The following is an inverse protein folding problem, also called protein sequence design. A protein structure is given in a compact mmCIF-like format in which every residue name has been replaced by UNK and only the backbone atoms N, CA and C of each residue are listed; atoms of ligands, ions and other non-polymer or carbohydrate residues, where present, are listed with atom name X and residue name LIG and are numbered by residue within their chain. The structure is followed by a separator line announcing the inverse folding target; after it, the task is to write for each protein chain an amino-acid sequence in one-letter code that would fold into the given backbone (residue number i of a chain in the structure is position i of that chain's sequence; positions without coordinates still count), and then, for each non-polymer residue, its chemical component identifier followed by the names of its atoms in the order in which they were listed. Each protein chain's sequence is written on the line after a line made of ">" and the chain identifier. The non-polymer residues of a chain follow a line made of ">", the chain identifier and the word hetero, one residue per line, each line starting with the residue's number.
data_IF_770932584886
#
_entry.id   IF_770932584886
#
_cell.length_a   1.000
_cell.length_b   1.000
_cell.length_c   1.000
_cell.angle_alpha   90.00
_cell.angle_beta   90.00
_cell.angle_gamma   90.00
#
_symmetry.space_group_name_H-M   'P 1'
#
loop_
_entity.id
_entity.type
_entity.pdbx_description
1 polymer ?
#
# COMPACT_ATOMS: atom_id res chain seq x y z
N UNK A 1 1.67 41.54 3.61
CA UNK A 1 0.47 40.29 3.76
C UNK A 1 1.05 39.81 2.43
N UNK A 2 1.07 38.56 2.00
CA UNK A 2 1.37 38.07 1.00
C UNK A 2 -0.40 37.84 0.50
N UNK A 3 0.01 38.70 -0.97
CA UNK A 3 -1.42 37.98 -1.72
C UNK A 3 -1.67 36.27 -1.64
N UNK A 4 -2.65 36.15 -1.08
CA UNK A 4 -3.07 35.00 -1.88
C UNK A 4 -3.44 34.75 -3.22
N UNK A 5 -3.39 33.97 -3.70
CA UNK A 5 -3.21 33.47 -4.95
C UNK A 5 -4.94 33.29 -5.47
N UNK A 6 -5.57 33.71 -6.14
CA UNK A 6 -7.34 33.38 -6.35
C UNK A 6 -7.39 32.12 -6.27
N UNK A 7 -7.99 31.19 -5.45
CA UNK A 7 -8.24 29.85 -5.60
C UNK A 7 -7.47 29.42 -4.28
N UNK A 8 -6.74 29.73 -3.97
CA UNK A 8 -5.30 29.40 -2.90
C UNK A 8 -6.44 28.65 -2.08
N UNK A 9 -7.53 28.65 -1.62
CA UNK A 9 -8.46 28.16 -0.67
C UNK A 9 -9.10 26.80 -1.26
N UNK A 10 -9.71 26.94 -2.50
CA UNK A 10 -10.03 25.50 -2.99
C UNK A 10 -8.64 24.59 -2.97
N UNK A 11 -7.72 24.99 -3.45
CA UNK A 11 -6.51 24.15 -3.95
C UNK A 11 -6.32 23.42 -2.20
N UNK A 12 -6.25 24.30 -1.14
CA UNK A 12 -5.92 23.68 -0.29
C UNK A 12 -7.01 23.09 0.30
N UNK A 13 -8.29 23.21 0.25
CA UNK A 13 -9.34 21.76 0.31
C UNK A 13 -9.50 20.57 -0.41
N UNK A 14 -8.87 20.49 -1.69
CA UNK A 14 -8.72 19.58 -2.76
C UNK A 14 -7.33 18.94 -2.42
N UNK A 15 -6.03 19.64 -1.89
CA UNK A 15 -5.11 18.79 -1.04
C UNK A 15 -5.29 18.04 -0.27
N UNK A 16 -6.29 18.81 0.92
CA UNK A 16 -6.78 17.76 2.40
C UNK A 16 -7.40 17.11 2.09
N UNK A 17 -8.70 16.87 1.35
CA UNK A 17 -9.13 15.74 0.24
C UNK A 17 -8.26 14.34 -0.34
N UNK A 18 -7.63 15.15 -0.86
CA UNK A 18 -6.38 14.28 -1.95
C UNK A 18 -5.41 12.95 -0.69
N UNK A 19 -5.22 13.94 0.72
CA UNK A 19 -4.54 13.20 1.61
C UNK A 19 -5.11 12.40 2.39
N UNK A 20 -6.66 12.62 2.37
CA UNK A 20 -7.25 11.89 3.28
C UNK A 20 -7.71 10.55 2.31
N UNK A 21 -7.81 10.56 1.22
CA UNK A 21 -8.09 9.14 0.22
C UNK A 21 -6.32 8.31 0.41
N UNK A 22 -5.67 9.20 0.03
CA UNK A 22 -4.50 8.18 0.36
C UNK A 22 -4.04 8.03 1.70
N UNK A 23 -4.52 8.31 2.86
CA UNK A 23 -4.99 7.77 4.44
C UNK A 23 -5.40 6.91 4.07
N UNK A 24 -6.81 6.57 3.16
CA UNK A 24 -7.63 5.42 2.88
C UNK A 24 -6.55 4.30 2.00
N UNK A 25 -6.48 4.49 1.25
CA UNK A 25 -5.08 3.48 0.66
C UNK A 25 -3.76 3.08 0.98
N UNK A 26 -3.30 4.03 1.96
CA UNK A 26 -1.92 3.62 2.61
C UNK A 26 -2.27 2.29 3.65
N UNK A 27 -3.75 2.60 4.18
CA UNK A 27 -3.75 1.87 5.43
C UNK A 27 -4.36 0.58 4.51
N UNK A 28 -5.17 0.59 3.73
CA UNK A 28 -5.69 -0.78 3.01
C UNK A 28 -4.61 -1.74 2.60
N UNK A 29 -3.27 -0.99 1.36
CA UNK A 29 -2.51 -1.75 1.07
C UNK A 29 -1.31 -0.76 1.80
N UNK A 30 -0.21 -1.95 1.88
CA UNK A 30 1.27 -1.21 2.67
C UNK A 30 1.55 -0.15 1.74
N UNK A 31 2.34 0.63 2.37
CA UNK A 31 2.85 1.97 1.16
C UNK A 31 4.36 1.65 1.33
N UNK A 32 5.04 0.30 0.62
CA UNK A 32 5.50 -0.55 0.09
C UNK A 32 6.64 0.77 -0.67
N UNK A 33 7.62 1.63 -0.39
CA UNK A 33 8.53 2.34 -0.91
C UNK A 33 7.85 3.08 -2.00
N UNK A 34 6.59 3.54 -2.18
CA UNK A 34 6.54 4.61 -3.00
C UNK A 34 5.81 5.88 -2.65
N UNK A 35 5.89 6.14 -1.10
CA UNK A 35 5.48 7.21 -0.48
C UNK A 35 6.54 7.76 0.24
N UNK A 36 6.85 9.34 0.14
CA UNK A 36 8.08 9.55 0.64
C UNK A 36 7.51 9.82 1.99
N UNK A 37 8.44 9.84 2.77
CA UNK A 37 8.48 9.95 4.65
C UNK A 37 7.94 11.29 4.72
N UNK A 38 8.18 12.39 4.26
CA UNK A 38 7.33 13.64 4.99
C UNK A 38 5.52 13.49 4.30
N UNK A 39 5.23 12.98 3.03
CA UNK A 39 4.61 12.76 3.19
C UNK A 39 3.61 11.75 4.13
N UNK A 40 3.82 10.39 4.52
CA UNK A 40 3.51 9.22 5.92
C UNK A 40 3.26 9.98 7.06
N UNK A 41 4.75 10.94 7.18
CA UNK A 41 4.15 11.98 8.45
C UNK A 41 3.37 12.67 8.71
N UNK A 42 2.75 13.25 7.63
CA UNK A 42 1.58 13.94 7.13
C UNK A 42 0.10 13.92 7.52
N UNK A 43 0.37 12.34 6.55
CA UNK A 43 -1.36 11.42 6.44
C UNK A 43 -1.36 10.82 8.16
N UNK A 44 -0.20 10.37 9.24
CA UNK A 44 -0.04 10.73 10.66
C UNK A 44 -0.46 11.15 11.52
N UNK A 45 -0.16 12.54 11.22
CA UNK A 45 -0.30 13.80 11.88
C UNK A 45 -1.95 14.25 11.63
N UNK A 46 -2.21 14.05 10.68
CA UNK A 46 -3.62 14.28 10.03
C UNK A 46 -4.97 13.73 10.55
N UNK A 47 -4.53 11.86 10.63
CA UNK A 47 -5.27 10.87 10.02
C UNK A 47 -5.21 9.98 10.75
N UNK A 48 -4.08 9.52 11.34
CA UNK A 48 -3.89 9.11 12.45
C UNK A 48 -4.58 8.27 13.79
N UNK A 49 -5.33 9.44 14.44
CA UNK A 49 -6.17 8.92 15.34
C UNK A 49 -7.90 8.26 14.90
N UNK A 50 -7.75 8.57 13.69
CA UNK A 50 -8.69 8.15 13.01
C UNK A 50 -8.81 7.02 12.15
N UNK A 51 -7.29 6.69 11.86
CA UNK A 51 -7.00 5.28 10.95
C UNK A 51 -6.53 4.51 12.79
N UNK A 52 -6.27 4.65 13.90
CA UNK A 52 -5.93 4.27 15.20
C UNK A 52 -7.79 3.24 15.36
N UNK A 53 -8.79 4.32 15.58
CA UNK A 53 -10.30 3.88 15.88
C UNK A 53 -10.38 3.20 15.02
N UNK A 54 -10.19 3.03 13.68
CA UNK A 54 -10.62 2.12 12.53
C UNK A 54 -9.74 0.34 12.63
N UNK A 55 -8.46 0.84 13.58
CA UNK A 55 -7.94 -0.40 14.03
C UNK A 55 -8.50 -1.36 14.93
N UNK A 56 -9.43 -0.31 16.00
CA UNK A 56 -9.44 -0.77 17.09
C UNK A 56 -11.08 -1.66 16.47
N UNK A 57 -11.47 -1.54 15.25
CA UNK A 57 -12.71 -1.90 14.77
C UNK A 57 -13.49 -1.20 14.65
N UNK A 58 -13.63 0.34 15.02
CA UNK A 58 -14.92 1.24 14.85
C UNK A 58 -14.87 1.80 13.41
N UNK A 59 -15.89 1.94 12.99
CA UNK A 59 -16.30 2.52 11.39
C UNK A 59 -16.00 4.05 11.18
N UNK A 60 -14.86 4.06 10.29
CA UNK A 60 -14.20 5.88 10.39
C UNK A 60 -13.79 5.91 8.76
N UNK A 61 -14.23 4.77 8.02
CA UNK A 61 -13.70 4.99 6.40
C UNK A 61 -14.52 5.58 5.95
N UNK A 62 -16.02 5.50 5.83
CA UNK A 62 -16.75 6.21 5.80
C UNK A 62 -16.71 7.36 5.50
N UNK A 63 -16.39 8.14 6.81
CA UNK A 63 -16.35 9.54 7.11
C UNK A 63 -14.95 10.08 6.42
N UNK A 64 -13.92 9.33 6.15
CA UNK A 64 -12.59 9.61 5.27
C UNK A 64 -12.95 9.72 3.94
N UNK A 65 -14.29 8.58 3.64
CA UNK A 65 -14.57 8.87 2.16
C UNK A 65 -15.61 10.04 1.53
N UNK A 66 -16.75 9.90 2.44
CA UNK A 66 -17.51 11.33 2.42
C UNK A 66 -16.82 12.60 1.94
N UNK A 67 -15.57 12.62 3.18
CA UNK A 67 -15.22 14.22 3.05
C UNK A 67 -14.68 14.50 1.68
N UNK A 68 -13.68 12.96 1.09
CA UNK A 68 -12.86 13.14 0.28
C UNK A 68 -13.39 12.72 -1.04
N UNK A 69 -14.50 12.18 -1.45
CA UNK A 69 -15.05 11.67 -2.54
C UNK A 69 -15.69 12.55 -3.39
N UNK A 70 -15.75 12.78 -4.46
CA UNK A 70 -16.28 14.09 -5.78
C UNK A 70 -17.52 13.59 -5.31
N UNK A 71 -18.57 14.83 -5.63
CA UNK A 71 -19.55 14.74 -5.62
C UNK A 71 -20.84 14.21 -6.64
N UNK A 72 -20.77 12.78 -6.42
CA UNK A 72 -21.48 12.51 -7.96
C UNK A 72 -22.68 12.89 -8.15
N UNK A 73 -22.94 12.86 -9.50
CA UNK A 73 -24.24 13.62 -10.02
C UNK A 73 -24.60 13.01 -10.78
N UNK A 74 -25.95 11.71 -10.13
CA UNK A 74 -26.85 11.11 -11.55
C UNK A 74 -27.73 11.67 -12.19
N UNK A 75 -27.33 11.35 -13.43
CA UNK A 75 -28.18 11.77 -14.64
C UNK A 75 -30.32 11.41 -14.43
N UNK A 76 -30.01 10.41 -13.14
CA UNK A 76 -31.58 9.91 -12.54
C UNK A 76 -31.33 10.69 -11.33
N UNK A 77 -33.06 11.28 -11.54
CA UNK A 77 -33.22 11.82 -10.20
C UNK A 77 -33.95 10.63 -8.74
N UNK A 78 -34.27 9.41 -9.32
CA UNK A 78 -34.27 8.83 -8.41
C UNK A 78 -33.57 7.57 -7.35
N UNK A 79 -32.01 7.72 -8.19
CA UNK A 79 -31.10 6.88 -7.78
C UNK A 79 -30.22 8.00 -7.10
N UNK A 80 -29.60 8.33 -5.91
CA UNK A 80 -29.13 8.63 -4.90
C UNK A 80 -27.35 8.13 -5.28
N UNK A 81 -27.16 8.90 -6.45
CA UNK A 81 -25.24 7.83 -6.86
C UNK A 81 -24.54 7.93 -5.65
N UNK A 82 -24.80 9.32 -4.54
CA UNK A 82 -23.70 9.79 -4.06
C UNK A 82 -23.68 8.46 -2.73
N UNK A 83 -24.74 8.20 -2.16
CA UNK A 83 -25.27 6.70 -1.23
C UNK A 83 -24.83 5.95 -1.75
N UNK A 84 -24.79 5.48 -3.38
CA UNK A 84 -24.89 4.46 -3.62
C UNK A 84 -23.15 3.81 -3.86
N UNK A 85 -22.45 5.12 -4.15
CA UNK A 85 -20.83 4.82 -4.04
C UNK A 85 -20.44 4.73 -2.64
N UNK A 86 -20.63 4.97 -1.59
CA UNK A 86 -20.67 4.78 -0.17
C UNK A 86 -20.68 3.30 0.21
N UNK A 87 -22.08 3.29 -0.50
CA UNK A 87 -22.18 1.37 -0.03
C UNK A 87 -21.32 0.43 -0.83
N UNK A 88 -21.06 0.81 -2.02
CA UNK A 88 -19.97 -0.08 -2.76
C UNK A 88 -18.51 0.30 -1.53
N UNK A 89 -18.51 1.10 -1.81
CA UNK A 89 -16.56 1.35 -1.08
C UNK A 89 -16.74 0.47 0.32
N UNK A 90 -18.06 0.58 1.24
CA UNK A 90 -17.80 0.12 2.47
C UNK A 90 -18.03 -1.37 2.21
N UNK A 91 -18.78 -1.82 0.88
CA UNK A 91 -18.96 -3.58 0.98
C UNK A 91 -17.48 -4.21 0.46
N UNK A 92 -16.69 -2.99 -0.60
CA UNK A 92 -15.21 -3.36 -0.25
C UNK A 92 -14.14 -3.40 0.52
N UNK A 93 -14.11 -2.69 1.47
CA UNK A 93 -13.50 -2.18 2.80
C UNK A 93 -13.57 -2.93 3.74
N UNK A 94 -14.98 -3.99 3.89
CA UNK A 94 -15.03 -4.86 4.82
C UNK A 94 -14.58 -5.85 4.93
N UNK A 95 -14.17 -6.27 3.09
CA UNK A 95 -13.82 -7.58 3.00
C UNK A 95 -12.07 -7.41 3.08
N UNK A 96 -11.27 -6.16 3.51
CA UNK A 96 -9.75 -5.83 4.03
C UNK A 96 -9.59 -5.80 5.02
N UNK A 97 -10.42 -6.48 6.56
CA UNK A 97 -10.29 -6.21 7.90
C UNK A 97 -9.70 -7.58 8.19
N UNK A 98 -10.29 -8.57 6.86
CA UNK A 98 -9.49 -10.07 7.12
C UNK A 98 -7.99 -10.34 6.41
N UNK A 99 -8.26 -9.71 5.51
CA UNK A 99 -6.73 -9.72 4.66
C UNK A 99 -5.88 -8.75 5.23
N UNK A 100 -6.20 -7.47 5.98
CA UNK A 100 -5.02 -7.18 7.06
C UNK A 100 -4.98 -7.86 8.38
N UNK A 101 -5.56 -8.93 8.99
CA UNK A 101 -5.47 -9.58 9.87
C UNK A 101 -4.47 -11.01 9.40
N UNK A 102 -4.30 -11.15 8.51
CA UNK A 102 -3.60 -12.36 8.20
C UNK A 102 -2.30 -11.81 7.33
N UNK A 103 -2.43 -10.45 7.08
CA UNK A 103 -1.31 -10.20 6.87
C UNK A 103 -0.12 -9.83 8.08
N UNK A 104 -0.78 -9.22 9.40
CA UNK A 104 -0.28 -9.08 10.54
C UNK A 104 0.25 -10.41 11.02
N UNK A 105 -0.23 -11.69 11.06
CA UNK A 105 0.18 -13.22 11.11
C UNK A 105 1.20 -13.27 10.61
N UNK A 106 1.15 -12.77 9.25
CA UNK A 106 2.17 -13.48 8.45
C UNK A 106 3.48 -12.87 8.50
N UNK A 107 3.77 -11.45 8.66
CA UNK A 107 4.74 -11.01 9.06
C UNK A 107 5.27 -11.08 10.33
N UNK A 108 4.46 -11.93 11.00
CA UNK A 108 5.22 -12.10 12.30
C UNK A 108 6.13 -13.94 12.12
N UNK A 109 5.82 -14.55 11.27
CA UNK A 109 6.55 -15.56 11.04
C UNK A 109 7.17 -15.76 10.04
N UNK A 110 8.39 -16.56 9.87
CA UNK A 110 9.61 -17.13 8.56
C UNK A 110 8.50 -18.33 7.76
N UNK A 111 7.99 -18.91 8.55
CA UNK A 111 6.95 -20.08 8.30
C UNK A 111 6.02 -20.29 9.19
N UNK A 112 4.83 -20.87 8.98
CA UNK A 112 3.54 -21.19 9.80
C UNK A 112 3.07 -22.61 8.57
N UNK A 113 2.30 -23.33 9.55
CA UNK A 113 1.60 -23.98 8.97
C UNK A 113 0.00 -24.02 8.82
N UNK A 114 -0.29 -24.16 7.90
CA UNK A 114 -1.92 -24.09 7.23
C UNK A 114 -2.94 -23.87 7.94
N UNK A 115 -2.60 -24.98 8.98
CA UNK A 115 -3.80 -25.43 10.02
C UNK A 115 -3.68 -24.50 11.24
N UNK A 116 -2.85 -24.15 11.29
CA UNK A 116 -2.60 -22.54 12.55
C UNK A 116 -3.04 -20.94 11.99
N UNK A 117 -2.59 -20.72 10.62
CA UNK A 117 -3.79 -19.66 10.17
C UNK A 117 -4.55 -19.29 9.23
N UNK A 118 -5.13 -20.81 9.26
CA UNK A 118 -6.23 -20.94 9.60
C UNK A 118 -7.39 -20.89 10.67
N UNK A 119 -6.72 -21.68 11.38
CA UNK A 119 -7.60 -20.98 13.32
C UNK A 119 -7.26 -19.84 13.52
N UNK A 120 -6.23 -18.60 13.34
CA UNK A 120 -6.09 -17.53 13.71
C UNK A 120 -7.34 -16.85 12.95
N UNK A 121 -7.42 -17.22 11.68
CA UNK A 121 -8.41 -16.45 10.57
C UNK A 121 -9.70 -17.02 11.25
N UNK A 122 -10.18 -17.86 12.31
CA UNK A 122 -11.62 -18.21 12.36
C UNK A 122 -12.06 -18.95 11.47
N UNK A 123 -11.44 -19.84 10.76
CA UNK A 123 -11.78 -20.45 9.57
C UNK A 123 -10.83 -21.47 9.19
N UNK A 124 -11.71 -22.90 8.58
CA UNK A 124 -11.24 -24.08 8.78
C UNK A 124 -10.23 -24.37 7.18
N UNK A 125 -9.52 -25.15 6.97
CA UNK A 125 -8.09 -25.42 6.70
C UNK A 125 -8.61 -25.07 4.80
N UNK A 126 -9.90 -25.99 4.63
CA UNK A 126 -10.51 -26.45 3.21
C UNK A 126 -10.75 -24.60 2.50
N UNK A 127 -11.48 -23.60 3.51
CA UNK A 127 -11.82 -22.51 2.84
C UNK A 127 -10.96 -21.68 3.34
N UNK A 128 -9.40 -21.54 3.80
CA UNK A 128 -8.66 -21.06 4.16
C UNK A 128 -7.57 -21.20 3.39
N UNK A 129 -7.24 -21.75 2.34
CA UNK A 129 -6.58 -22.18 0.82
C UNK A 129 -7.41 -21.16 -0.15
N UNK A 130 -8.25 -21.53 -0.43
CA UNK A 130 -9.10 -20.45 -1.76
C UNK A 130 -8.87 -19.07 -0.97
N UNK A 131 -9.06 -19.03 0.11
CA UNK A 131 -9.17 -17.29 1.10
C UNK A 131 -7.18 -16.84 0.69
N UNK A 132 -6.44 -17.16 1.27
CA UNK A 132 -5.04 -16.98 1.03
C UNK A 132 -4.50 -16.93 -0.65
N UNK A 133 -5.14 -18.04 -1.43
CA UNK A 133 -4.78 -17.54 -3.02
C UNK A 133 -5.27 -16.42 -3.52
N UNK A 134 -6.77 -16.12 -3.16
CA UNK A 134 -7.66 -14.93 -3.48
C UNK A 134 -6.65 -13.78 -3.09
N UNK A 135 -6.20 -13.69 -1.66
CA UNK A 135 -5.56 -12.71 -1.18
C UNK A 135 -4.58 -11.91 -2.10
N UNK A 136 -3.60 -13.48 -2.35
CA UNK A 136 -2.57 -12.65 -3.32
C UNK A 136 -2.79 -12.72 -4.63
N UNK A 137 -3.87 -13.03 -5.13
CA UNK A 137 -4.35 -12.04 -6.50
C UNK A 137 -5.11 -11.07 -6.23
N UNK A 138 -5.56 -10.38 -5.24
CA UNK A 138 -6.12 -9.37 -4.68
C UNK A 138 -5.32 -7.56 -4.84
N UNK A 139 -4.22 -8.26 -4.55
CA UNK A 139 -3.32 -7.46 -4.14
C UNK A 139 -2.05 -7.47 -5.26
N UNK A 140 -2.38 -8.16 -6.48
CA UNK A 140 -1.83 -7.64 -7.89
C UNK A 140 -2.53 -6.46 -8.46
N UNK A 141 -1.42 -5.12 -8.29
CA UNK A 141 -1.34 -4.10 -9.33
C UNK A 141 -1.38 -4.29 -10.49
N UNK A 142 -2.45 -3.47 -11.28
CA UNK A 142 -1.88 -3.47 -13.23
C UNK A 142 -0.38 -2.16 -12.79
N UNK A 143 0.62 -1.85 -13.43
CA UNK A 143 1.32 -1.03 -13.46
C UNK A 143 1.31 -0.22 -14.89
N UNK A 144 1.57 0.85 -15.16
CA UNK A 144 1.50 1.15 -16.48
C UNK A 144 2.42 0.93 -17.37
N UNK A 145 3.45 0.55 -17.94
CA UNK A 145 4.31 -0.59 -18.34
C UNK A 145 3.42 -2.09 -18.95
N UNK A 146 2.10 -2.04 -18.15
CA UNK A 146 0.95 -3.51 -18.49
C UNK A 146 1.74 -4.49 -17.57
N UNK A 147 2.94 -4.18 -16.75
CA UNK A 147 2.88 -5.52 -16.38
C UNK A 147 2.14 -5.65 -14.44
N UNK A 148 2.24 -7.14 -13.96
CA UNK A 148 1.62 -7.29 -12.83
C UNK A 148 2.71 -7.09 -11.58
N UNK A 149 2.25 -6.28 -10.47
CA UNK A 149 3.39 -6.15 -9.42
C UNK A 149 2.13 -6.13 -8.33
N UNK A 150 2.69 -7.16 -7.35
CA UNK A 150 2.35 -6.96 -5.86
C UNK A 150 2.16 -5.75 -5.24
N UNK A 151 1.14 -5.43 -4.63
CA UNK A 151 0.97 -4.38 -3.82
C UNK A 151 1.60 -4.82 -2.05
N UNK A 152 1.78 -6.47 -1.93
CA UNK A 152 2.05 -6.75 -0.68
C UNK A 152 3.59 -6.62 -0.32
N UNK A 153 3.63 -5.95 1.17
CA UNK A 153 4.92 -6.09 1.70
C UNK A 153 5.33 -7.12 2.40
N UNK A 154 4.51 -8.44 1.84
CA UNK A 154 5.75 -10.03 2.17
C UNK A 154 5.23 -10.32 0.71
N UNK A 155 6.33 -11.19 0.88
CA UNK A 155 6.35 -12.34 -0.51
C UNK A 155 5.76 -13.57 0.47
N UNK A 156 4.79 -14.89 -0.21
CA UNK A 156 4.80 -15.91 0.39
C UNK A 156 4.39 -17.26 -0.76
N UNK A 157 4.82 -18.34 -0.40
CA UNK A 157 4.28 -19.63 -1.23
C UNK A 157 3.92 -20.41 -0.09
N UNK A 158 3.97 -21.84 -0.59
CA UNK A 158 2.73 -22.96 0.15
C UNK A 158 4.06 -23.77 -0.36
N UNK A 159 4.41 -24.60 1.01
CA UNK A 159 5.33 -25.66 0.79
C UNK A 159 4.98 -26.79 2.03
N UNK A 160 4.63 -28.08 1.86
CA UNK A 160 4.34 -28.97 2.01
C UNK A 160 2.98 -28.86 3.62
N UNK A 161 2.02 -27.80 3.09
CA UNK A 161 1.23 -27.54 4.31
C UNK A 161 1.80 -26.44 5.22
N UNK A 162 2.82 -25.72 4.98
CA UNK A 162 3.08 -24.69 5.69
C UNK A 162 3.23 -23.52 4.45
N UNK A 163 2.88 -22.62 5.11
CA UNK A 163 3.26 -20.93 4.15
C UNK A 163 4.79 -20.67 5.02
N UNK A 164 5.61 -20.07 3.86
CA UNK A 164 6.68 -19.72 3.66
C UNK A 164 6.69 -18.22 3.45
N UNK A 165 7.04 -17.39 4.20
CA UNK A 165 6.90 -15.56 4.72
C UNK A 165 8.55 -15.08 4.05
N UNK A 166 8.55 -14.59 3.03
CA UNK A 166 9.62 -13.72 2.60
C UNK A 166 9.70 -12.61 2.73
N UNK A 167 10.29 -11.49 3.58
CA UNK A 167 10.54 -10.32 3.43
C UNK A 167 10.37 -9.30 1.74
N UNK A 168 9.42 -8.67 1.19
CA UNK A 168 9.27 -8.14 0.71
C UNK A 168 10.32 -7.40 -0.39
N UNK A 169 11.29 -7.41 -1.45
CA UNK A 169 12.44 -6.48 -1.94
C UNK A 169 12.29 -5.37 -1.74
N UNK A 170 13.03 -5.09 -0.93
CA UNK A 170 13.12 -3.28 -0.31
C UNK A 170 13.47 -2.76 -1.81
N UNK A 171 12.69 -1.41 -1.91
CA UNK A 171 13.14 -0.98 -3.41
C UNK A 171 14.52 -0.27 -2.98
N UNK A 172 15.75 -0.85 -3.79
CA UNK A 172 17.11 -0.25 -3.36
C UNK A 172 17.42 0.98 -3.67
N UNK A 173 16.32 1.26 -3.69
CA UNK A 173 17.52 2.83 -4.29
C UNK A 173 18.67 3.48 -4.70
N UNK A 174 19.03 3.44 -3.65
CA UNK A 174 20.95 4.08 -3.02
C UNK A 174 22.06 2.57 -3.28
N UNK A 175 21.43 1.73 -3.44
CA UNK A 175 22.61 0.54 -3.75
C UNK A 175 22.94 0.47 -5.15
N UNK A 176 21.75 0.47 -5.94
CA UNK A 176 22.14 0.71 -7.17
C UNK A 176 23.09 2.05 -8.10
N UNK A 177 22.60 2.92 -6.83
CA UNK A 177 23.47 4.27 -7.68
C UNK A 177 25.19 4.03 -7.30
N UNK A 178 24.93 3.57 -5.55
CA UNK A 178 26.58 2.92 -5.33
C UNK A 178 27.07 2.28 -6.22
N UNK A 179 26.29 0.94 -6.23
CA UNK A 179 27.43 -0.18 -7.02
C UNK A 179 27.35 0.27 -8.29
N UNK A 180 26.58 1.06 -8.99
CA UNK A 180 26.91 2.02 -10.33
C UNK A 180 28.21 3.02 -10.29
N UNK A 181 27.79 3.42 -9.43
CA UNK A 181 29.32 4.62 -9.22
C UNK A 181 30.67 3.43 -8.66
N UNK A 182 30.52 2.83 -7.88
CA UNK A 182 31.48 1.53 -7.73
C UNK A 182 32.57 1.21 -9.48
N UNK A 183 31.33 1.14 -9.73
CA UNK A 183 31.79 0.36 -11.28
C UNK A 183 32.50 0.92 -11.56
N UNK A 184 31.57 2.34 -12.00
CA UNK A 184 32.54 3.80 -12.79
C UNK A 184 33.75 3.82 -11.85
N UNK A 185 33.82 4.16 -10.88
CA UNK A 185 35.43 4.41 -10.19
C UNK A 185 36.30 3.34 -10.67
N UNK A 186 36.07 1.96 -10.47
CA UNK A 186 36.55 1.01 -10.64
C UNK A 186 37.16 0.99 -12.12
N UNK A 187 36.37 1.53 -12.99
CA UNK A 187 36.82 1.58 -14.93
C UNK A 187 37.48 2.57 -14.63
N UNK A 188 37.36 3.54 -14.24
CA UNK A 188 38.50 4.81 -14.40
C UNK A 188 39.65 4.60 -13.50
N UNK A 189 39.76 3.69 -12.30
CA UNK A 189 41.06 3.28 -11.85
C UNK A 189 41.85 2.62 -13.08
N UNK A 190 41.15 1.54 -13.29
CA UNK A 190 41.95 0.72 -14.84
C UNK A 190 42.46 1.75 -15.47
N UNK A 191 41.65 2.33 -15.95
CA UNK A 191 42.40 3.09 -17.69
C UNK A 191 43.47 3.99 -16.37
N UNK A 192 43.40 4.75 -15.86
CA UNK A 192 44.30 5.31 -15.13
C UNK A 192 45.84 4.47 -14.78
N UNK A 193 45.62 3.54 -14.18
CA UNK A 193 46.73 2.21 -14.37
C UNK A 193 47.52 2.37 -15.87
N UNK A 194 46.30 2.10 -16.72
CA UNK A 194 46.73 1.73 -18.37
C UNK A 194 47.83 3.12 -18.82
N UNK A 195 47.23 3.77 -18.21
CA UNK A 195 48.18 5.52 -18.76
C UNK A 195 49.65 5.45 -18.27
N UNK A 196 49.40 4.98 -16.71
CA UNK A 196 50.24 5.36 -16.08
C UNK A 196 52.14 4.41 -16.33
N UNK A 197 51.52 3.41 -17.26
CA UNK A 197 52.40 2.10 -17.52
C UNK A 197 53.11 2.57 -18.87
N UNK A 198 52.44 3.67 -19.13
CA UNK A 198 53.43 4.23 -20.82
C UNK A 198 54.42 5.39 -20.48
N UNK A 199 55.32 5.45 -19.49
CA UNK A 199 56.31 6.01 -19.20
C UNK A 199 57.63 5.52 -18.64
#
# INVERSE_FOLDING_TARGET
>A
QLRKLPGSDQFNKNYDRMISLLAILTHVCPPTGLLEESLLRNIREKHGAQLGRIDSGEDGYEDLFLFACPKFISPSLEVDAYRMQIRQFGKEIATQHSSRKLRSYMKLYTSIAVSKLAAFNDMGEEEFLPFLLSYKHKMRQLEEDGSFKSALDIHYHLNNGSVHVDEAEKQRRFENYFMAQITQNADMMKEVEGISTVV
#
